data_IF_390405721982
#
_entry.id   IF_390405721982
#
_cell.length_a   1.000
_cell.length_b   1.000
_cell.length_c   1.000
_cell.angle_alpha   90.00
_cell.angle_beta   90.00
_cell.angle_gamma   90.00
#
_symmetry.space_group_name_H-M   'P 1'
#
loop_
_entity.id
_entity.type
_entity.pdbx_description
1 polymer ?
#
# COMPACT_ATOMS: atom_id res chain seq x y z
N UNK A 1 19.24 5.57 6.66
CA UNK A 1 18.36 5.00 7.24
C UNK A 1 17.57 3.77 6.76
N UNK A 2 16.87 2.54 7.54
CA UNK A 2 16.44 1.81 6.29
C UNK A 2 15.06 2.47 6.16
N UNK A 3 14.65 2.06 5.46
CA UNK A 3 13.18 2.33 5.30
C UNK A 3 11.89 2.23 6.11
N UNK A 4 10.78 2.55 6.37
CA UNK A 4 9.87 1.03 7.09
C UNK A 4 9.41 0.30 6.43
N UNK A 5 9.10 -0.66 6.75
CA UNK A 5 8.38 -1.63 5.80
C UNK A 5 7.09 -2.80 6.84
N UNK A 6 6.04 -2.49 6.13
CA UNK A 6 4.75 -3.01 6.33
C UNK A 6 4.10 -4.71 5.07
N UNK A 7 3.43 -5.27 5.60
CA UNK A 7 2.69 -6.32 4.83
C UNK A 7 1.28 -5.82 4.83
N UNK A 8 0.71 -6.04 4.12
CA UNK A 8 -0.75 -5.19 3.55
C UNK A 8 -2.03 -6.15 4.65
N UNK A 9 -2.85 -5.77 5.01
CA UNK A 9 -3.89 -6.53 5.82
C UNK A 9 -5.45 -6.23 4.94
N UNK A 10 -5.69 -7.06 4.61
CA UNK A 10 -6.67 -6.86 3.09
C UNK A 10 -7.05 -8.64 2.52
N UNK A 11 -8.11 -8.45 2.77
CA UNK A 11 -8.78 -10.24 1.88
C UNK A 11 -8.95 -9.87 0.10
N UNK A 12 -8.68 -10.86 -0.71
CA UNK A 12 -9.26 -9.83 -2.29
C UNK A 12 -10.30 -10.26 -2.16
N UNK A 13 -11.46 -10.11 -1.66
CA UNK A 13 -12.81 -9.87 -1.44
C UNK A 13 -13.31 -8.42 -0.58
N UNK A 14 -12.15 -7.95 -0.09
CA UNK A 14 -12.32 -6.54 1.00
C UNK A 14 -12.98 -5.93 0.20
N UNK A 15 -13.77 -4.81 0.49
CA UNK A 15 -14.39 -3.76 -0.57
C UNK A 15 -13.10 -2.56 -0.59
N UNK A 16 -12.95 -1.96 -1.66
CA UNK A 16 -12.07 -0.67 -1.64
C UNK A 16 -11.47 0.04 -0.49
N UNK A 17 -12.19 0.66 0.36
CA UNK A 17 -11.95 1.14 1.87
C UNK A 17 -11.04 0.38 2.56
N UNK A 18 -10.97 -1.01 2.62
CA UNK A 18 -10.27 -1.38 3.36
C UNK A 18 -8.50 -2.13 3.26
N UNK A 19 -9.10 -1.86 1.13
CA UNK A 19 -7.64 -2.06 0.59
C UNK A 19 -6.67 -0.49 0.94
N UNK A 20 -7.35 0.41 0.73
CA UNK A 20 -6.70 1.00 0.59
C UNK A 20 -6.44 2.22 2.56
N UNK A 21 -7.10 1.20 3.23
CA UNK A 21 -6.59 1.14 4.64
C UNK A 21 -5.82 0.49 5.14
N UNK A 22 -5.17 -0.53 4.11
CA UNK A 22 -3.91 -1.38 4.36
C UNK A 22 -2.68 -0.73 4.44
N UNK A 23 -2.74 0.94 3.55
CA UNK A 23 -1.61 1.79 3.12
C UNK A 23 -1.74 2.78 4.16
N UNK A 24 -2.05 2.76 5.49
CA UNK A 24 -2.37 3.74 6.43
C UNK A 24 -1.27 3.99 6.82
N UNK A 25 -0.71 5.74 7.01
CA UNK A 25 0.64 5.84 7.94
C UNK A 25 1.05 5.36 9.25
N UNK A 26 2.09 4.42 8.94
CA UNK A 26 2.40 4.19 10.67
C UNK A 26 2.70 4.86 11.55
N UNK A 27 2.84 6.09 11.11
CA UNK A 27 3.29 7.36 12.26
C UNK A 27 1.57 8.15 12.53
N UNK A 28 1.34 8.45 11.86
CA UNK A 28 -0.24 9.53 11.92
C UNK A 28 -1.04 8.77 11.83
N UNK A 29 -1.73 7.31 11.50
CA UNK A 29 -2.69 6.63 11.01
C UNK A 29 -3.84 6.95 10.69
N UNK A 30 -3.49 7.69 9.29
CA UNK A 30 -4.30 8.38 8.07
C UNK A 30 -4.11 7.84 7.01
N UNK A 31 -4.98 7.37 6.39
CA UNK A 31 -5.03 6.57 4.92
C UNK A 31 -5.72 7.52 4.06
N UNK A 32 -6.26 8.79 3.96
CA UNK A 32 -6.46 9.61 3.40
C UNK A 32 -5.45 10.33 2.94
N UNK A 33 -5.82 10.69 1.41
CA UNK A 33 -4.48 11.43 0.80
C UNK A 33 -3.35 10.35 0.99
N UNK A 34 -2.56 9.72 0.94
CA UNK A 34 -1.92 8.62 1.17
C UNK A 34 -1.37 8.69 -0.70
N UNK A 35 -0.15 9.10 -0.92
CA UNK A 35 0.37 8.59 -2.06
C UNK A 35 0.93 7.65 -2.57
N UNK A 36 0.72 7.07 -3.38
CA UNK A 36 1.53 5.35 -3.38
C UNK A 36 1.66 5.48 -4.79
N UNK A 37 2.73 4.24 -4.86
CA UNK A 37 3.03 3.72 -6.40
C UNK A 37 3.10 2.49 -6.04
N UNK A 38 2.28 1.17 -7.17
CA UNK A 38 2.43 0.05 -7.16
C UNK A 38 3.67 -0.43 -7.88
N UNK A 39 4.54 -0.90 -7.20
CA UNK A 39 5.90 -1.84 -7.85
C UNK A 39 5.36 -3.38 -7.87
N UNK A 40 4.17 -3.51 -8.62
CA UNK A 40 4.44 -5.24 -8.53
C UNK A 40 4.99 -6.11 -10.06
N UNK A 41 5.90 -5.50 -10.10
CA UNK A 41 6.89 -6.22 -11.00
C UNK A 41 7.64 -6.73 -10.17
N UNK A 42 8.16 -8.49 -10.22
CA UNK A 42 9.24 -9.03 -9.98
C UNK A 42 8.86 -10.12 -9.03
N UNK A 43 9.64 -10.47 -7.67
CA UNK A 43 9.62 -11.42 -6.94
C UNK A 43 8.14 -11.17 -5.76
N UNK A 44 8.65 -9.77 -5.32
CA UNK A 44 8.44 -9.21 -3.80
C UNK A 44 7.37 -8.29 -3.97
N UNK A 45 5.99 -8.33 -4.78
CA UNK A 45 5.26 -7.38 -5.03
C UNK A 45 4.99 -6.03 -3.78
N UNK A 46 5.12 -5.38 -4.30
CA UNK A 46 4.87 -4.31 -3.01
C UNK A 46 4.22 -2.74 -3.29
N UNK A 47 3.54 -2.03 -2.44
CA UNK A 47 3.32 -0.78 -2.80
C UNK A 47 3.97 0.12 -1.94
N UNK A 48 4.99 0.91 -2.59
CA UNK A 48 5.44 2.59 -2.08
C UNK A 48 4.61 3.42 -1.75
N UNK A 49 4.42 3.93 -0.35
CA UNK A 49 3.60 4.98 0.21
C UNK A 49 4.43 6.24 0.80
N UNK A 50 3.94 7.16 0.52
CA UNK A 50 4.08 8.28 1.49
C UNK A 50 3.29 9.12 1.89
N UNK A 51 3.35 9.73 3.38
CA UNK A 51 2.34 10.21 4.01
C UNK A 51 2.93 11.90 3.15
N UNK A 52 1.80 12.90 2.92
CA UNK A 52 1.99 14.23 2.37
C UNK A 52 1.97 15.32 4.23
N UNK A 53 1.31 14.79 4.97
CA UNK A 53 1.06 15.23 6.62
C UNK A 53 2.28 14.76 7.13
N UNK A 54 2.79 13.86 7.93
CA UNK A 54 3.85 13.50 8.01
C UNK A 54 5.48 13.43 7.21
N UNK A 55 4.99 13.24 6.00
CA UNK A 55 6.01 13.22 5.38
C UNK A 55 7.21 12.12 5.36
N UNK A 56 6.63 10.68 6.47
CA UNK A 56 7.16 9.69 6.41
C UNK A 56 6.90 8.83 5.00
N UNK A 57 7.65 8.08 4.85
CA UNK A 57 7.92 7.37 3.47
C UNK A 57 7.81 5.24 3.87
N UNK A 58 6.82 4.65 3.67
CA UNK A 58 7.14 3.17 3.86
C UNK A 58 7.22 2.27 3.13
N UNK A 59 6.92 1.10 2.72
CA UNK A 59 6.63 -0.15 1.23
C UNK A 59 5.89 -1.04 2.67
N UNK A 60 5.35 -1.10 1.53
CA UNK A 60 3.69 -2.34 1.53
C UNK A 60 3.85 -3.55 1.11
N UNK A 61 4.28 -4.90 1.52
CA UNK A 61 4.43 -5.65 0.95
C UNK A 61 3.13 -6.40 0.29
N UNK A 62 2.69 -7.26 -0.70
CA UNK A 62 1.67 -7.77 -0.86
C UNK A 62 2.06 -9.46 -1.44
N UNK A 63 1.30 -10.19 -0.94
CA UNK A 63 1.27 -11.95 -1.67
C UNK A 63 0.53 -11.46 -2.89
N UNK A 64 0.85 -12.15 -3.65
CA UNK A 64 0.15 -12.54 -5.12
C UNK A 64 -1.02 -11.73 -5.82
N UNK A 65 -2.13 -12.38 -5.32
CA UNK A 65 -3.64 -11.92 -5.14
C UNK A 65 -3.81 -10.81 -4.48
N UNK A 66 -2.82 -10.24 -3.63
CA UNK A 66 -3.44 -8.85 -3.46
C UNK A 66 -2.30 -7.46 -4.66
N UNK A 67 -1.64 -7.84 -4.81
CA UNK A 67 -1.04 -7.48 -5.69
C UNK A 67 -1.87 -7.11 -7.14
N UNK A 68 -2.34 -8.33 -7.89
CA UNK A 68 -3.63 -8.12 -8.82
C UNK A 68 -4.52 -7.61 -8.53
N UNK A 69 -5.31 -7.48 -6.84
CA UNK A 69 -6.45 -6.50 -6.98
C UNK A 69 -5.83 -5.16 -6.75
N UNK A 70 -4.41 -4.51 -6.82
CA UNK A 70 -3.75 -3.45 -6.84
C UNK A 70 -3.63 -2.99 -8.38
N UNK A 71 -2.83 -3.91 -9.35
CA UNK A 71 -2.90 -4.06 -10.68
C UNK A 71 -4.38 -3.83 -11.33
N UNK A 72 -5.57 -3.90 -10.90
CA UNK A 72 -6.50 -4.06 -11.45
C UNK A 72 -7.55 -2.49 -10.85
N UNK A 73 -6.95 -1.85 -9.81
CA UNK A 73 -6.94 -0.45 -9.29
C UNK A 73 -6.42 1.05 -10.06
N UNK A 74 -5.48 0.24 -10.26
CA UNK A 74 -4.30 1.20 -10.84
C UNK A 74 -4.40 1.87 -12.15
N UNK A 75 -5.58 1.33 -12.94
CA UNK A 75 -5.62 1.21 -14.66
C UNK A 75 -7.06 2.27 -14.58
N UNK A 76 -7.21 3.15 -13.65
CA UNK A 76 -8.07 4.58 -14.38
C UNK A 76 -7.60 5.61 -13.91
#
# INVERSE_FOLDING_TARGET
MAMLADTARFRTDDPDPLVMASLACPMCLRSDEIEWHAALDGYDPSVECRCPRCEESWRVYLEPQQALRFALMDTF
#
